data_IF_864129959244
#
_entry.id   IF_864129959244
#
_cell.length_a   1.000
_cell.length_b   1.000
_cell.length_c   1.000
_cell.angle_alpha   90.00
_cell.angle_beta   90.00
_cell.angle_gamma   90.00
#
_symmetry.space_group_name_H-M   'P 1'
#
loop_
_entity.id
_entity.type
_entity.pdbx_description
1 polymer ?
#
# COMPACT_ATOMS: atom_id res chain seq x y z
N UNK A 1 -6.85 -27.67 16.25
CA UNK A 1 -5.67 -26.47 16.13
C UNK A 1 -4.02 -27.23 16.53
N UNK A 2 -3.21 -26.72 16.02
CA UNK A 2 -1.61 -27.07 15.99
C UNK A 2 -0.95 -25.97 15.95
N UNK A 3 -0.14 -25.55 17.01
CA UNK A 3 0.96 -24.38 17.97
C UNK A 3 2.38 -25.01 17.13
N UNK A 4 3.27 -23.96 16.77
CA UNK A 4 4.25 -24.22 16.44
C UNK A 4 5.43 -23.07 16.53
N UNK A 5 6.31 -23.15 17.11
CA UNK A 5 7.85 -22.37 16.99
C UNK A 5 9.09 -22.59 16.72
N UNK A 6 8.45 -22.95 15.37
CA UNK A 6 10.02 -22.48 14.10
C UNK A 6 10.13 -21.76 13.16
N UNK A 7 9.41 -20.84 13.75
CA UNK A 7 9.98 -18.87 13.39
C UNK A 7 10.11 -18.41 14.45
N UNK A 8 10.62 -17.18 14.39
CA UNK A 8 10.72 -16.05 14.97
C UNK A 8 9.72 -15.46 16.24
N UNK A 9 8.38 -15.71 15.87
CA UNK A 9 7.39 -15.90 16.92
C UNK A 9 6.39 -17.08 16.83
N UNK A 10 6.10 -17.47 17.98
CA UNK A 10 5.35 -18.62 17.94
C UNK A 10 3.72 -18.73 17.35
N UNK A 11 3.30 -19.33 16.27
CA UNK A 11 2.10 -19.29 16.07
C UNK A 11 0.95 -20.41 16.11
N UNK A 12 0.09 -19.98 15.83
CA UNK A 12 -0.60 -21.11 15.12
C UNK A 12 -2.00 -21.41 14.37
N UNK A 13 -2.26 -22.44 13.77
CA UNK A 13 -3.26 -22.91 12.85
C UNK A 13 -4.49 -23.57 13.52
N UNK A 14 -5.34 -22.67 12.87
CA UNK A 14 -6.76 -23.22 13.36
C UNK A 14 -7.65 -23.61 12.22
N UNK A 15 -8.05 -24.78 12.15
CA UNK A 15 -9.16 -25.16 11.09
C UNK A 15 -10.60 -25.09 11.35
N UNK A 16 -10.75 -24.80 10.73
CA UNK A 16 -12.48 -24.54 11.01
C UNK A 16 -13.06 -24.62 9.61
N UNK A 17 -14.45 -25.36 9.84
CA UNK A 17 -15.54 -25.43 9.17
C UNK A 17 -16.07 -24.38 8.71
N UNK A 18 -16.30 -23.87 7.68
CA UNK A 18 -17.37 -22.92 6.94
C UNK A 18 -18.83 -23.69 7.24
N UNK A 19 -19.05 -25.20 7.11
CA UNK A 19 -20.15 -25.75 7.00
C UNK A 19 -21.23 -25.78 8.03
N UNK A 20 -22.13 -25.49 8.58
CA UNK A 20 -22.70 -25.10 9.88
C UNK A 20 -23.83 -26.87 9.94
N UNK A 21 -24.00 -27.07 11.31
CA UNK A 21 -24.83 -28.05 11.18
C UNK A 21 -26.15 -28.51 11.03
N UNK A 22 -26.61 -26.96 10.09
CA UNK A 22 -27.82 -27.31 9.60
C UNK A 22 -27.42 -27.50 7.98
N UNK A 23 -26.08 -27.94 7.77
CA UNK A 23 -25.74 -27.43 6.01
C UNK A 23 -25.14 -26.70 5.56
N UNK A 24 -26.17 -25.20 6.16
CA UNK A 24 -25.27 -23.49 5.49
C UNK A 24 -24.48 -23.31 5.62
N UNK A 25 -23.74 -22.82 4.87
CA UNK A 25 -22.54 -21.63 4.32
C UNK A 25 -22.41 -20.64 5.37
N UNK A 26 -21.46 -20.60 6.28
CA UNK A 26 -21.25 -19.23 7.01
C UNK A 26 -20.96 -18.22 6.06
N UNK A 27 -21.36 -17.13 5.63
CA UNK A 27 -20.51 -15.63 4.53
C UNK A 27 -19.63 -15.69 4.94
N UNK A 28 -19.05 -15.56 3.74
CA UNK A 28 -17.67 -14.89 3.57
C UNK A 28 -17.89 -13.35 3.21
N UNK A 29 -18.90 -13.01 2.72
CA UNK A 29 -18.67 -11.33 2.85
C UNK A 29 -18.19 -10.55 3.62
N UNK A 30 -17.26 -9.53 3.22
CA UNK A 30 -16.69 -8.83 3.72
C UNK A 30 -15.70 -9.81 5.43
N UNK A 31 -15.63 -10.89 4.78
CA UNK A 31 -15.19 -11.32 6.23
C UNK A 31 -13.74 -10.41 6.86
N UNK A 32 -12.46 -10.25 5.61
CA UNK A 32 -11.64 -9.50 6.05
C UNK A 32 -11.93 -8.45 6.95
N UNK A 33 -12.98 -7.57 6.51
CA UNK A 33 -13.30 -5.96 7.56
C UNK A 33 -14.21 -6.51 9.33
N UNK A 34 -14.47 -7.62 8.84
CA UNK A 34 -15.17 -8.19 10.33
C UNK A 34 -13.78 -8.98 11.01
N UNK A 35 -13.28 -9.85 10.35
CA UNK A 35 -11.87 -10.36 11.04
C UNK A 35 -10.89 -9.00 11.56
N UNK A 36 -10.84 -8.12 10.81
CA UNK A 36 -10.04 -6.53 11.21
C UNK A 36 -10.62 -5.92 12.60
N UNK A 37 -11.97 -5.74 12.83
CA UNK A 37 -12.90 -5.21 13.78
C UNK A 37 -12.47 -6.30 15.21
N UNK A 38 -12.70 -7.33 14.68
CA UNK A 38 -12.51 -8.41 15.74
C UNK A 38 -11.19 -8.76 16.23
N UNK A 39 -10.02 -8.73 15.40
CA UNK A 39 -8.40 -8.25 15.55
C UNK A 39 -8.47 -6.99 16.92
N UNK A 40 -8.90 -5.74 16.53
CA UNK A 40 -8.94 -4.74 17.22
C UNK A 40 -9.35 -5.00 18.77
N UNK A 41 -10.84 -5.80 18.81
CA UNK A 41 -11.09 -5.58 19.82
C UNK A 41 -10.00 -6.71 20.38
N UNK A 42 -10.11 -7.69 20.46
CA UNK A 42 -8.45 -8.76 20.85
C UNK A 42 -7.70 -8.00 21.30
N UNK A 43 -7.29 -7.24 20.15
CA UNK A 43 -5.93 -6.35 20.88
C UNK A 43 -6.33 -5.87 22.17
N UNK A 44 -6.94 -4.85 22.30
CA UNK A 44 -7.77 -4.10 23.16
C UNK A 44 -8.14 -5.01 24.69
N UNK A 45 -8.70 -6.08 24.39
CA UNK A 45 -9.18 -6.89 25.98
C UNK A 45 -7.84 -7.78 26.24
N UNK A 46 -6.68 -8.48 25.59
CA UNK A 46 -5.46 -8.63 26.10
C UNK A 46 -4.50 -8.26 25.86
N UNK A 47 -4.58 -6.70 25.60
CA UNK A 47 -3.41 -5.71 25.90
C UNK A 47 -2.50 -5.78 25.01
N UNK A 48 -2.49 -6.44 23.74
CA UNK A 48 -1.71 -6.96 22.80
C UNK A 48 -1.25 -5.17 22.09
N UNK A 49 -0.32 -5.63 21.38
CA UNK A 49 -0.18 -4.44 20.04
C UNK A 49 -0.98 -3.53 19.27
N UNK A 50 -1.67 -2.55 19.62
CA UNK A 50 -2.69 -1.55 18.71
C UNK A 50 -1.74 -1.53 16.89
N UNK A 51 -2.51 -1.85 16.07
CA UNK A 51 -2.00 -1.75 14.47
C UNK A 51 -2.98 -0.98 14.29
N UNK A 52 -2.80 0.19 13.56
CA UNK A 52 -3.37 0.87 12.46
C UNK A 52 -3.94 -0.16 11.75
N UNK A 53 -5.57 0.45 12.12
CA UNK A 53 -6.50 -0.21 10.72
C UNK A 53 -6.43 0.34 9.43
N UNK A 54 -6.92 -0.95 8.45
CA UNK A 54 -6.19 -0.60 7.34
C UNK A 54 -7.24 0.32 6.30
N UNK A 55 -8.05 1.22 6.99
CA UNK A 55 -8.86 2.42 6.24
C UNK A 55 -8.08 3.71 6.33
N UNK A 56 -7.52 3.70 7.47
CA UNK A 56 -6.57 4.76 7.90
C UNK A 56 -4.90 4.79 7.36
N UNK A 57 -4.51 3.72 6.57
CA UNK A 57 -3.78 3.68 5.91
C UNK A 57 -3.48 3.91 4.58
N UNK A 58 -3.11 5.29 4.27
CA UNK A 58 -3.46 6.06 2.83
C UNK A 58 -2.21 5.55 2.04
N UNK A 59 -1.33 4.54 2.45
CA UNK A 59 -0.39 3.87 1.47
C UNK A 59 -0.41 2.47 1.70
N UNK A 60 -0.12 2.33 0.18
CA UNK A 60 -0.65 0.60 0.02
C UNK A 60 1.06 -0.24 0.65
N UNK A 61 1.14 -0.78 2.26
CA UNK A 61 2.43 -1.10 2.32
C UNK A 61 3.11 -2.39 1.50
N UNK A 62 4.30 -3.37 2.02
CA UNK A 62 5.25 -3.67 1.48
C UNK A 62 4.71 -5.05 1.52
N UNK A 63 4.85 -5.71 -0.18
CA UNK A 63 4.19 -7.29 -0.24
C UNK A 63 5.41 -8.04 0.31
N UNK A 64 4.64 -9.27 1.26
CA UNK A 64 5.49 -9.93 1.34
C UNK A 64 6.90 -10.63 0.49
N UNK A 65 6.76 -10.45 -1.20
CA UNK A 65 7.53 -10.60 -2.01
C UNK A 65 8.79 -9.53 -1.93
N UNK A 66 8.14 -8.26 -2.06
CA UNK A 66 8.86 -7.29 -1.94
C UNK A 66 9.60 -7.05 -0.85
N UNK A 67 8.87 -7.63 0.23
CA UNK A 67 10.13 -7.73 1.57
C UNK A 67 11.19 -9.00 1.51
N UNK A 68 11.00 -10.27 0.92
CA UNK A 68 11.76 -11.40 0.73
C UNK A 68 12.58 -10.53 -0.56
N UNK A 69 12.11 -9.95 -1.83
CA UNK A 69 13.43 -9.16 -2.27
C UNK A 69 14.45 -8.78 -1.53
N UNK A 70 13.88 -7.76 -0.68
CA UNK A 70 15.01 -6.87 0.10
C UNK A 70 15.77 -7.12 0.74
N UNK A 71 15.48 -8.12 1.77
CA UNK A 71 16.03 -9.20 2.32
C UNK A 71 17.13 -10.27 1.50
N UNK A 72 17.06 -10.45 0.22
CA UNK A 72 17.63 -11.24 -0.21
C UNK A 72 18.61 -10.44 -1.49
N UNK A 73 18.45 -9.27 -1.61
CA UNK A 73 19.39 -8.73 -2.82
C UNK A 73 19.69 -7.30 -2.04
N UNK A 74 19.11 -6.96 -0.88
CA UNK A 74 19.65 -5.25 -0.60
C UNK A 74 18.92 -4.41 -1.29
N UNK A 75 18.08 -4.93 -2.20
CA UNK A 75 17.26 -3.68 -3.12
C UNK A 75 16.01 -3.67 -2.67
N UNK A 76 15.41 -2.36 -2.32
CA UNK A 76 13.89 -2.17 -2.36
C UNK A 76 13.56 -1.92 -4.03
N UNK A 77 12.23 -2.48 -3.81
CA UNK A 77 11.20 -2.68 -5.07
C UNK A 77 11.12 -1.72 -5.82
N UNK A 78 11.11 -1.40 -6.99
CA UNK A 78 10.65 0.05 -7.58
C UNK A 78 9.45 0.45 -7.08
N UNK A 79 8.30 -0.13 -6.71
CA UNK A 79 7.22 0.39 -6.22
C UNK A 79 7.61 1.19 -4.54
N UNK A 80 8.49 0.63 -3.51
CA UNK A 80 8.76 1.43 -2.55
C UNK A 80 9.69 2.45 -2.73
N UNK A 81 10.59 2.72 -3.76
CA UNK A 81 11.12 3.62 -4.19
C UNK A 81 10.14 4.62 -5.26
N UNK A 82 9.76 4.69 -5.24
CA UNK A 82 8.47 5.64 -5.87
C UNK A 82 7.57 6.32 -5.16
N UNK A 83 6.72 5.03 -3.95
CA UNK A 83 6.36 5.60 -2.77
C UNK A 83 7.32 6.99 -2.05
N UNK A 84 8.44 6.37 -1.66
CA UNK A 84 9.70 6.99 -1.40
C UNK A 84 9.88 8.22 -1.77
N UNK A 85 10.16 8.61 -3.30
CA UNK A 85 10.69 9.76 -3.80
C UNK A 85 8.95 10.18 -3.87
N UNK A 86 7.60 10.36 -3.59
CA UNK A 86 6.85 10.68 -3.66
C UNK A 86 6.16 11.66 -2.65
N UNK A 87 6.83 10.73 -1.32
CA UNK A 87 6.30 11.11 -0.23
C UNK A 87 7.19 12.89 -0.34
N UNK A 88 8.67 12.54 -0.56
CA UNK A 88 9.89 13.13 -0.31
C UNK A 88 9.31 14.69 -1.28
N UNK A 89 8.75 14.37 -2.48
CA UNK A 89 8.38 15.38 -3.66
C UNK A 89 7.23 15.99 -3.12
N UNK A 90 6.63 15.41 -2.45
CA UNK A 90 5.11 15.93 -1.45
C UNK A 90 5.17 16.54 -0.56
N UNK A 91 6.43 16.50 0.63
CA UNK A 91 6.34 17.07 1.87
C UNK A 91 5.71 18.52 2.40
N UNK A 92 6.25 19.33 1.13
CA UNK A 92 5.95 21.05 1.28
C UNK A 92 4.71 21.28 0.51
N UNK A 93 3.81 20.16 0.29
CA UNK A 93 2.72 20.60 -0.82
C UNK A 93 3.00 21.30 -1.73
N UNK A 94 3.41 21.02 -2.84
CA UNK A 94 3.43 21.45 -4.45
C UNK A 94 2.49 21.71 -4.86
N UNK A 95 2.56 22.33 -6.08
CA UNK A 95 1.55 22.14 -6.98
C UNK A 95 2.00 21.26 -8.34
N UNK A 96 0.90 20.63 -8.71
CA UNK A 96 1.11 19.10 -9.66
C UNK A 96 2.54 19.64 -10.58
N UNK A 97 2.30 20.85 -11.18
CA UNK A 97 3.30 20.93 -12.17
C UNK A 97 4.41 20.66 -11.26
N UNK A 98 4.55 21.43 -10.04
CA UNK A 98 6.08 21.35 -9.45
C UNK A 98 6.09 20.05 -8.79
N UNK A 99 5.39 19.51 -8.72
CA UNK A 99 5.38 17.77 -8.30
C UNK A 99 5.89 17.10 -9.72
N UNK A 100 5.38 17.11 -10.92
CA UNK A 100 5.83 16.47 -11.83
C UNK A 100 7.70 16.93 -12.18
N UNK A 101 7.43 18.15 -11.88
CA UNK A 101 9.27 18.55 -12.26
C UNK A 101 9.96 17.96 -11.75
N UNK A 102 9.59 17.97 -9.96
CA UNK A 102 10.33 17.13 -8.71
C UNK A 102 10.90 15.86 -9.34
N UNK A 103 9.94 14.89 -9.42
CA UNK A 103 9.65 13.41 -9.73
C UNK A 103 10.67 13.40 -11.09
N UNK A 104 10.75 14.21 -11.74
CA UNK A 104 11.92 14.04 -13.03
C UNK A 104 13.13 14.04 -13.16
N UNK A 105 13.57 14.52 -11.94
CA UNK A 105 14.83 14.76 -11.45
C UNK A 105 14.94 13.02 -10.53
N UNK A 106 16.16 12.65 -10.64
CA UNK A 106 17.03 11.61 -10.18
C UNK A 106 16.99 12.13 -8.55
N UNK A 107 16.43 11.08 -7.92
CA UNK A 107 16.20 11.18 -6.43
C UNK A 107 17.24 10.60 -5.51
N UNK A 108 18.33 10.07 -6.40
CA UNK A 108 19.81 9.47 -5.53
C UNK A 108 20.86 9.64 -7.19
N UNK A 109 22.17 9.27 -6.68
CA UNK A 109 23.16 9.56 -7.59
C UNK A 109 23.10 7.89 -8.26
N UNK A 110 22.16 6.82 -8.06
CA UNK A 110 22.97 5.52 -8.54
C UNK A 110 21.27 5.20 -8.85
N UNK A 111 20.31 6.59 -9.03
CA UNK A 111 19.28 6.43 -10.07
C UNK A 111 19.90 7.25 -11.07
N UNK A 112 19.38 6.34 -11.89
CA UNK A 112 19.57 7.06 -13.71
C UNK A 112 18.57 8.15 -14.05
N UNK A 113 17.43 7.70 -13.58
CA UNK A 113 16.40 8.18 -14.01
C UNK A 113 15.30 9.22 -13.14
N UNK A 114 14.62 10.09 -13.56
CA UNK A 114 13.62 10.44 -12.58
C UNK A 114 12.29 9.28 -12.76
N UNK A 115 11.27 9.88 -11.82
CA UNK A 115 9.93 9.06 -12.04
C UNK A 115 9.41 9.90 -13.45
N UNK A 116 8.73 9.24 -14.14
CA UNK A 116 8.17 9.65 -15.22
C UNK A 116 6.64 9.91 -14.37
N UNK A 117 5.71 10.61 -14.63
CA UNK A 117 4.50 11.19 -14.14
C UNK A 117 3.42 11.35 -15.18
N UNK A 118 2.75 10.66 -15.24
CA UNK A 118 1.29 10.75 -16.66
C UNK A 118 0.29 11.17 -15.98
N UNK A 119 -0.45 12.24 -16.06
CA UNK A 119 -2.02 12.13 -15.80
C UNK A 119 -3.13 11.65 -17.02
N UNK A 120 -4.19 10.53 -17.03
CA UNK A 120 -4.51 10.09 -18.03
C UNK A 120 -5.75 11.13 -17.67
N UNK A 121 -6.59 11.43 -19.10
CA UNK A 121 -7.67 12.36 -19.10
C UNK A 121 -8.99 11.17 -19.72
N UNK A 122 -10.17 11.14 -19.43
CA UNK A 122 -10.99 10.73 -19.89
C UNK A 122 -11.93 11.67 -21.54
N UNK A 123 -12.34 11.13 -22.18
CA UNK A 123 -12.75 11.58 -23.55
C UNK A 123 -14.06 13.00 -22.74
N UNK A 124 -14.14 12.94 -22.05
CA UNK A 124 -14.97 14.38 -21.34
C UNK A 124 -14.14 15.15 -20.62
N UNK A 125 -12.58 15.34 -20.82
CA UNK A 125 -11.67 15.99 -20.46
C UNK A 125 -11.21 16.26 -18.66
N UNK A 126 -12.60 14.95 -18.22
CA UNK A 126 -12.07 14.64 -16.63
C UNK A 126 -11.00 13.69 -16.62
N UNK A 127 -10.06 14.38 -15.41
CA UNK A 127 -9.24 13.03 -14.85
C UNK A 127 -9.27 11.42 -14.44
N UNK A 128 -8.63 10.94 -15.15
CA UNK A 128 -9.07 9.37 -15.44
C UNK A 128 -8.33 8.78 -14.28
N UNK A 129 -7.15 9.31 -13.77
CA UNK A 129 -5.72 8.46 -13.01
C UNK A 129 -4.19 9.12 -13.36
N UNK A 130 -3.73 9.18 -12.50
CA UNK A 130 -2.12 9.00 -12.34
C UNK A 130 -1.55 8.10 -12.45
N UNK A 131 -0.42 8.04 -12.96
CA UNK A 131 0.39 7.21 -12.89
C UNK A 131 1.97 7.29 -13.12
N UNK A 132 3.05 6.20 -12.74
CA UNK A 132 4.53 6.70 -12.40
C UNK A 132 4.99 5.52 -12.88
N UNK A 133 6.34 5.76 -13.53
CA UNK A 133 7.40 4.58 -14.22
C UNK A 133 8.80 5.31 -13.77
N UNK A 134 9.47 3.99 -13.29
CA UNK A 134 10.85 4.23 -12.91
C UNK A 134 11.22 3.23 -13.22
N UNK A 135 12.71 3.02 -13.79
CA UNK A 135 13.33 1.69 -14.57
C UNK A 135 12.47 1.11 -15.10
N UNK A 136 12.19 1.96 -16.15
CA UNK A 136 11.09 0.92 -17.46
C UNK A 136 9.79 0.11 -16.39
N UNK A 137 9.72 0.33 -15.42
CA UNK A 137 8.33 -0.60 -14.63
C UNK A 137 7.58 0.66 -14.13
N UNK A 138 6.12 0.24 -14.22
CA UNK A 138 5.39 1.51 -13.84
C UNK A 138 3.79 0.78 -13.40
N UNK A 139 3.69 1.57 -12.44
CA UNK A 139 2.54 1.89 -11.62
C UNK A 139 1.69 2.64 -11.37
N UNK A 140 0.19 2.24 -11.61
CA UNK A 140 -1.07 3.60 -11.19
C UNK A 140 -1.11 3.92 -9.59
N UNK A 141 -1.57 5.12 -9.86
CA UNK A 141 -1.69 5.56 -8.57
C UNK A 141 -2.14 4.74 -7.14
N UNK A 142 -3.26 4.15 -7.85
CA UNK A 142 -4.17 3.07 -7.03
C UNK A 142 -2.95 2.12 -6.72
N UNK A 143 -2.02 1.29 -7.77
CA UNK A 143 -1.41 0.48 -7.16
C UNK A 143 -0.16 0.86 -5.96
N UNK A 144 -0.47 2.55 -5.77
CA UNK A 144 0.66 2.79 -4.77
C UNK A 144 0.21 3.06 -3.33
N UNK A 145 -1.22 3.44 -3.42
CA UNK A 145 -2.25 3.55 -2.05
C UNK A 145 -3.26 4.67 -2.44
N UNK A 146 -3.80 4.95 -1.78
CA UNK A 146 -4.88 5.90 -1.80
C UNK A 146 -4.55 7.82 -1.64
N UNK A 147 -3.10 7.64 -1.29
CA UNK A 147 -2.38 8.80 -1.12
C UNK A 147 -1.70 9.40 -2.70
N UNK A 148 -1.22 8.50 -3.45
CA UNK A 148 -0.71 8.52 -4.29
C UNK A 148 -1.96 8.65 -5.82
N UNK A 149 -3.35 8.40 -5.39
CA UNK A 149 -3.96 8.81 -6.65
C UNK A 149 -4.37 10.26 -6.97
N UNK A 150 -4.77 10.48 -8.04
CA UNK A 150 -4.59 12.24 -8.42
C UNK A 150 -5.06 13.00 -7.31
N UNK A 151 -6.56 12.51 -6.83
CA UNK A 151 -7.66 13.03 -5.84
C UNK A 151 -6.86 12.87 -4.28
N UNK A 152 -5.69 11.75 -4.13
CA UNK A 152 -5.40 11.58 -3.22
C UNK A 152 -4.35 12.39 -2.94
N UNK A 153 -3.41 12.99 -3.85
CA UNK A 153 -2.25 13.43 -3.92
C UNK A 153 -3.07 15.12 -2.90
N UNK A 154 -3.82 15.25 -3.38
CA UNK A 154 -4.94 16.42 -3.11
C UNK A 154 -5.41 16.61 -1.82
N UNK A 155 -6.06 15.73 -1.66
CA UNK A 155 -6.58 15.33 -0.03
C UNK A 155 -5.11 15.43 0.78
N UNK A 156 -4.59 14.18 0.79
CA UNK A 156 -3.71 13.61 1.81
C UNK A 156 -2.39 14.20 1.76
N UNK A 157 -1.93 14.86 0.85
CA UNK A 157 -0.49 15.35 0.62
C UNK A 157 -0.40 16.85 0.10
N UNK A 158 -1.44 17.73 0.43
CA UNK A 158 -2.30 18.74 0.06
C UNK A 158 -1.71 19.42 -1.63
N UNK A 159 -1.25 18.44 -2.30
CA UNK A 159 -0.60 18.58 -3.94
C UNK A 159 -2.04 19.88 -4.48
N UNK A 160 -1.53 21.00 -5.01
CA UNK A 160 -2.66 22.08 -5.62
C UNK A 160 -2.84 21.88 -6.91
#
# INVERSE_FOLDING_TARGET
MVRHVDREHDHAHIVASRIQLDGTTVSDSWDYRRSEAVIRKLEQEYNLQSVQPSWEKDNRSQTTGERRQLARTGEESVRVRIQRSLDQATHDHPTMPELIKRCLRPASPTQQQGINVWVGYTRTGKVKGISYQLDGVAFSGTHLGKAYTFSGLQKHRGVS
#
